data_IF_068770800842
#
_entry.id   IF_068770800842
#
_cell.length_a   1.000
_cell.length_b   1.000
_cell.length_c   1.000
_cell.angle_alpha   90.00
_cell.angle_beta   90.00
_cell.angle_gamma   90.00
#
_symmetry.space_group_name_H-M   'P 1'
#
loop_
_entity.id
_entity.type
_entity.pdbx_description
1 polymer ?
#
# COMPACT_ATOMS: atom_id res chain seq x y z
N UNK A 1 -2.43 20.75 -21.42
CA UNK A 1 -2.64 22.11 -21.74
C UNK A 1 -1.49 22.61 -21.09
N UNK A 2 -0.71 22.99 -21.58
CA UNK A 2 0.73 24.06 -21.12
C UNK A 2 0.68 25.37 -19.92
N UNK A 3 1.54 24.83 -18.98
CA UNK A 3 2.05 25.69 -17.79
C UNK A 3 2.88 26.16 -18.14
N UNK A 4 3.70 27.43 -18.08
CA UNK A 4 5.07 27.67 -18.59
C UNK A 4 5.68 27.48 -17.12
N UNK A 5 5.13 27.52 -16.15
CA UNK A 5 6.36 28.05 -14.82
C UNK A 5 6.57 26.73 -13.82
N UNK A 6 6.38 25.39 -14.62
CA UNK A 6 6.62 23.98 -14.32
C UNK A 6 7.55 23.58 -15.13
N UNK A 7 8.87 22.92 -14.88
CA UNK A 7 9.95 22.35 -15.82
C UNK A 7 8.93 21.40 -16.42
N UNK A 8 9.29 21.01 -18.22
CA UNK A 8 8.78 20.03 -18.34
C UNK A 8 8.73 18.49 -17.94
N UNK A 9 8.04 18.30 -17.32
CA UNK A 9 7.76 17.07 -16.63
C UNK A 9 7.80 16.10 -17.74
N UNK A 10 8.69 15.02 -17.76
CA UNK A 10 8.38 14.40 -19.35
C UNK A 10 7.13 13.52 -18.45
N UNK A 11 6.23 13.29 -19.83
CA UNK A 11 5.29 12.58 -19.88
C UNK A 11 4.75 11.15 -18.69
N UNK A 12 6.23 10.50 -18.89
CA UNK A 12 6.18 9.20 -18.67
C UNK A 12 6.35 9.34 -16.97
N UNK A 13 6.78 10.86 -16.74
CA UNK A 13 7.00 10.58 -14.38
C UNK A 13 5.76 11.30 -14.10
N UNK A 14 5.14 11.97 -14.67
CA UNK A 14 3.56 12.27 -14.42
C UNK A 14 2.58 11.68 -14.62
N UNK A 15 2.77 10.92 -15.31
CA UNK A 15 2.24 9.50 -15.49
C UNK A 15 1.77 8.70 -14.55
N UNK A 16 2.89 8.26 -14.04
CA UNK A 16 3.71 7.48 -12.51
C UNK A 16 3.52 8.51 -11.60
N UNK A 17 3.81 9.41 -11.43
CA UNK A 17 3.25 10.24 -10.19
C UNK A 17 1.54 10.22 -10.19
N UNK A 18 0.46 10.30 -10.96
CA UNK A 18 -0.71 10.24 -11.25
C UNK A 18 -1.24 8.62 -10.97
N UNK A 19 -0.99 7.88 -11.23
CA UNK A 19 -1.34 6.79 -10.80
C UNK A 19 -1.21 6.38 -9.19
N UNK A 20 0.27 6.81 -8.68
CA UNK A 20 0.34 6.96 -7.26
C UNK A 20 -0.53 7.64 -6.37
N UNK A 21 -1.10 8.22 -7.01
CA UNK A 21 -1.66 9.95 -6.37
C UNK A 21 -3.20 9.11 -6.48
N UNK A 22 -3.63 8.37 -7.69
CA UNK A 22 -5.00 7.66 -7.75
C UNK A 22 -4.74 6.35 -6.63
N UNK A 23 -3.69 5.59 -6.35
CA UNK A 23 -3.98 4.33 -5.41
C UNK A 23 -4.05 4.93 -3.81
N UNK A 24 -3.28 6.18 -4.13
CA UNK A 24 -3.34 6.87 -2.56
C UNK A 24 -4.55 6.87 -1.99
N UNK A 25 -5.14 8.26 -2.84
CA UNK A 25 -6.96 8.26 -2.64
C UNK A 25 -7.72 7.10 -2.88
N UNK A 26 -7.57 6.00 -3.27
CA UNK A 26 -8.06 4.97 -2.98
C UNK A 26 -8.25 4.14 -1.81
N UNK A 27 -7.07 4.30 -1.33
CA UNK A 27 -6.27 3.77 0.02
C UNK A 27 -7.27 4.33 1.26
N UNK A 28 -6.63 5.72 0.98
CA UNK A 28 -7.13 6.69 2.09
C UNK A 28 -9.05 6.23 2.14
N UNK A 29 -9.71 6.77 1.20
CA UNK A 29 -11.35 6.28 1.24
C UNK A 29 -11.42 4.71 1.77
N UNK A 30 -10.52 3.99 1.61
CA UNK A 30 -10.81 2.53 2.30
C UNK A 30 -10.53 2.75 3.42
N UNK A 31 -9.47 3.73 3.96
CA UNK A 31 -8.93 4.11 5.58
C UNK A 31 -10.45 4.48 6.30
N UNK A 32 -11.04 5.49 5.33
CA UNK A 32 -12.20 6.37 5.82
C UNK A 32 -13.48 5.33 5.78
N UNK A 33 -13.78 4.06 5.26
CA UNK A 33 -14.82 3.27 5.56
C UNK A 33 -14.41 2.15 6.44
N UNK A 34 -13.21 2.46 7.53
CA UNK A 34 -12.99 1.76 8.51
C UNK A 34 -13.81 2.87 9.49
N UNK A 35 -13.90 3.96 9.67
CA UNK A 35 -14.54 4.59 10.41
C UNK A 35 -15.64 4.46 11.68
N UNK A 36 -16.02 4.63 12.17
CA UNK A 36 -17.14 4.03 13.11
C UNK A 36 -18.50 4.41 12.39
N UNK A 37 -18.17 6.00 12.46
CA UNK A 37 -19.35 6.81 12.00
C UNK A 37 -20.08 6.33 10.44
N UNK A 38 -19.00 6.00 9.68
CA UNK A 38 -19.49 5.54 8.35
C UNK A 38 -19.41 4.38 8.33
N UNK A 39 -19.10 2.87 8.84
CA UNK A 39 -19.56 1.99 9.61
C UNK A 39 -21.13 2.07 9.52
N UNK A 40 -21.70 2.27 11.02
CA UNK A 40 -22.57 2.65 11.32
C UNK A 40 -24.06 3.24 10.11
N UNK A 41 -23.69 4.69 9.20
CA UNK A 41 -24.49 4.89 8.41
C UNK A 41 -24.60 3.21 7.00
N UNK A 42 -23.14 3.14 6.96
CA UNK A 42 -23.28 1.81 5.97
C UNK A 42 -24.31 0.49 6.63
N UNK A 43 -24.41 0.56 7.81
CA UNK A 43 -25.30 -0.56 8.44
C UNK A 43 -26.60 -0.33 8.44
N UNK A 44 -27.47 0.89 8.79
CA UNK A 44 -28.28 1.53 9.00
C UNK A 44 -28.89 1.65 7.40
N UNK A 45 -28.12 1.10 6.68
CA UNK A 45 -28.94 0.88 5.12
C UNK A 45 -29.01 -0.42 4.75
N UNK A 46 -30.26 -0.93 4.88
CA UNK A 46 -30.75 -2.07 4.60
C UNK A 46 -30.21 -2.72 3.40
N UNK A 47 -30.12 -2.00 2.30
CA UNK A 47 -29.30 -2.85 1.09
C UNK A 47 -27.83 -3.70 1.39
N UNK A 48 -27.71 -3.37 2.57
CA UNK A 48 -26.20 -3.43 2.68
C UNK A 48 -25.55 -4.69 3.17
N UNK A 49 -26.56 -4.64 4.33
CA UNK A 49 -26.59 -5.89 5.49
C UNK A 49 -27.54 -6.80 5.29
N UNK A 50 -28.39 -6.61 4.19
CA UNK A 50 -29.34 -7.81 3.72
C UNK A 50 -28.42 -8.78 3.19
N UNK A 51 -28.28 -10.37 3.96
CA UNK A 51 -27.82 -11.61 3.43
C UNK A 51 -26.53 -11.78 4.51
N UNK A 52 -25.90 -10.58 5.29
CA UNK A 52 -25.26 -11.41 6.35
C UNK A 52 -26.44 -11.81 7.54
N UNK A 53 -27.14 -11.57 7.85
CA UNK A 53 -27.72 -11.25 9.22
C UNK A 53 -28.21 -12.91 9.07
N UNK A 54 -28.33 -13.77 8.24
CA UNK A 54 -29.21 -14.85 7.86
C UNK A 54 -28.42 -16.47 8.08
N UNK A 55 -27.14 -16.20 7.76
CA UNK A 55 -26.28 -17.23 7.65
C UNK A 55 -24.77 -17.28 9.15
N UNK A 56 -24.04 -16.13 9.61
CA UNK A 56 -23.14 -15.78 9.69
C UNK A 56 -23.40 -15.78 11.62
N UNK A 57 -24.73 -15.26 12.01
CA UNK A 57 -24.96 -15.06 13.58
C UNK A 57 -23.76 -13.85 13.85
N UNK A 58 -23.15 -13.23 13.45
CA UNK A 58 -21.87 -12.35 13.78
C UNK A 58 -22.79 -10.78 13.65
N UNK A 59 -22.59 -10.03 14.51
CA UNK A 59 -23.05 -8.50 14.32
C UNK A 59 -22.76 -7.86 13.04
N UNK A 60 -23.77 -7.79 11.97
CA UNK A 60 -23.31 -6.69 10.85
C UNK A 60 -22.46 -5.88 11.12
N UNK A 61 -23.28 -4.54 11.90
CA UNK A 61 -22.02 -3.27 12.20
C UNK A 61 -20.73 -3.65 12.69
N UNK A 62 -19.88 -4.83 12.91
CA UNK A 62 -18.57 -5.09 13.01
C UNK A 62 -17.90 -5.67 11.81
N UNK A 63 -18.68 -6.17 10.52
CA UNK A 63 -18.18 -6.69 9.26
C UNK A 63 -18.15 -5.71 8.73
N UNK A 64 -19.17 -4.87 8.17
CA UNK A 64 -19.21 -4.27 7.20
C UNK A 64 -18.08 -3.37 6.64
N UNK A 65 -17.68 -2.58 7.63
CA UNK A 65 -16.13 -1.81 7.18
C UNK A 65 -14.98 -2.80 6.58
N UNK A 66 -14.83 -3.89 7.09
CA UNK A 66 -14.03 -4.88 6.38
C UNK A 66 -14.12 -5.05 5.08
N UNK A 67 -15.33 -5.56 4.87
CA UNK A 67 -16.09 -6.05 3.77
C UNK A 67 -16.09 -4.86 3.09
N UNK A 68 -16.58 -3.24 3.29
CA UNK A 68 -16.37 -2.52 2.25
C UNK A 68 -14.98 -1.80 1.96
N UNK A 69 -14.08 -1.73 2.39
CA UNK A 69 -12.38 -2.05 1.96
C UNK A 69 -12.15 -2.98 1.14
N UNK A 70 -12.73 -4.63 1.47
CA UNK A 70 -12.49 -5.56 0.30
C UNK A 70 -12.88 -5.26 -0.92
N UNK A 71 -14.25 -4.85 -1.12
CA UNK A 71 -14.79 -4.47 -2.11
C UNK A 71 -14.15 -3.20 -3.18
N UNK A 72 -13.90 -2.17 -2.02
CA UNK A 72 -12.78 -0.89 -2.82
C UNK A 72 -11.39 -1.21 -3.36
N UNK A 73 -11.09 -2.28 -2.58
CA UNK A 73 -9.34 -3.15 -3.16
C UNK A 73 -9.74 -4.30 -4.36
N UNK A 74 -10.66 -4.26 -4.48
CA UNK A 74 -10.93 -5.34 -5.06
C UNK A 74 -11.18 -4.62 -6.67
N UNK A 75 -11.94 -3.34 -6.35
CA UNK A 75 -12.18 -2.47 -7.82
C UNK A 75 -11.08 -2.02 -8.34
N UNK A 76 -9.87 -1.11 -7.23
CA UNK A 76 -8.90 -1.30 -7.63
C UNK A 76 -7.94 -1.93 -8.35
N UNK A 77 -7.77 -3.13 -7.43
CA UNK A 77 -7.23 -4.36 -8.23
C UNK A 77 -7.68 -4.59 -9.40
N UNK A 78 -8.93 -4.11 -9.37
CA UNK A 78 -9.02 -5.06 -11.31
C UNK A 78 -8.83 -4.08 -11.82
N UNK A 79 -9.50 -2.48 -11.60
CA UNK A 79 -8.65 -1.49 -12.29
C UNK A 79 -7.28 -1.64 -13.30
N UNK A 80 -6.83 -1.28 -12.57
CA UNK A 80 -5.08 -1.89 -12.11
C UNK A 80 -4.30 -3.46 -12.74
N UNK A 81 -5.48 -4.29 -12.75
CA UNK A 81 -5.32 -5.34 -13.59
C UNK A 81 -5.84 -5.31 -15.17
N UNK A 82 -6.77 -5.27 -15.13
CA UNK A 82 -7.24 -4.11 -17.13
C UNK A 82 -6.24 -3.83 -17.37
N UNK A 83 -5.51 -2.34 -16.71
CA UNK A 83 -4.56 -1.82 -17.33
C UNK A 83 -2.92 -2.12 -17.36
N UNK A 84 -2.61 -3.24 -16.59
CA UNK A 84 -1.82 -4.65 -17.10
C UNK A 84 -2.08 -4.94 -18.43
N UNK A 85 -3.22 -5.82 -18.42
CA UNK A 85 -3.61 -6.50 -19.44
C UNK A 85 -3.88 -6.00 -21.14
N UNK A 86 -4.01 -4.74 -20.85
CA UNK A 86 -4.32 -3.90 -21.95
C UNK A 86 -2.96 -2.96 -22.45
N UNK A 87 -1.56 -2.87 -21.26
CA UNK A 87 -0.31 -2.51 -21.31
C UNK A 87 0.55 -3.70 -21.92
N UNK A 88 -0.03 -4.92 -22.25
CA UNK A 88 0.82 -6.11 -22.12
C UNK A 88 1.44 -6.10 -23.40
N UNK A 89 2.54 -6.46 -23.57
CA UNK A 89 3.91 -6.54 -24.53
C UNK A 89 3.94 -5.02 -25.58
N UNK A 90 3.59 -4.18 -24.97
CA UNK A 90 4.41 -2.90 -25.64
C UNK A 90 5.54 -2.44 -25.66
N UNK A 91 6.03 -2.23 -26.70
CA UNK A 91 7.66 -2.37 -27.04
C UNK A 91 7.75 -1.15 -27.39
N UNK A 92 6.68 -0.41 -27.83
CA UNK A 92 7.44 1.38 -27.85
C UNK A 92 6.51 2.52 -28.11
N UNK A 93 7.05 3.43 -27.43
CA UNK A 93 6.80 4.62 -26.97
C UNK A 93 5.40 5.52 -27.97
N UNK A 94 5.68 5.09 -29.54
CA UNK A 94 4.67 5.25 -30.67
C UNK A 94 3.58 4.27 -30.56
N UNK A 95 3.53 3.30 -29.76
CA UNK A 95 2.54 2.83 -30.09
C UNK A 95 0.84 3.16 -29.74
N UNK A 96 -0.12 2.82 -30.56
CA UNK A 96 -1.39 3.84 -30.53
C UNK A 96 -2.40 3.44 -28.81
N UNK A 97 -1.37 2.57 -28.24
CA UNK A 97 -1.92 2.70 -26.72
C UNK A 97 -1.15 3.33 -25.66
N UNK A 98 -0.03 4.25 -26.15
CA UNK A 98 0.50 5.17 -25.49
C UNK A 98 -0.20 6.63 -24.66
N UNK A 99 -1.20 6.88 -25.65
CA UNK A 99 -2.00 8.11 -25.21
C UNK A 99 -2.64 7.58 -24.17
N UNK A 100 -3.33 6.17 -24.59
CA UNK A 100 -3.97 5.58 -23.04
C UNK A 100 -3.75 5.58 -22.18
N UNK A 101 -2.75 5.16 -21.98
CA UNK A 101 -1.01 5.37 -20.57
C UNK A 101 -0.91 6.45 -20.46
N UNK A 102 -0.82 7.57 -20.87
CA UNK A 102 0.00 8.94 -20.75
C UNK A 102 -1.21 9.72 -20.36
N UNK A 103 -2.49 9.80 -20.85
CA UNK A 103 -4.16 10.37 -20.89
C UNK A 103 -4.82 10.33 -20.63
N UNK A 104 -6.42 10.63 -20.75
CA UNK A 104 -7.80 10.06 -21.00
C UNK A 104 -7.95 10.05 -19.45
N UNK A 105 -7.18 10.57 -18.28
CA UNK A 105 -7.61 10.67 -17.02
C UNK A 105 -9.17 10.39 -16.60
N UNK A 106 -9.72 11.58 -16.80
CA UNK A 106 -11.32 11.64 -16.56
C UNK A 106 -12.01 10.24 -16.93
N UNK A 107 -11.69 9.52 -17.99
CA UNK A 107 -12.15 8.41 -18.29
C UNK A 107 -11.41 6.89 -17.45
N UNK A 108 -10.57 7.15 -16.94
CA UNK A 108 -9.58 6.34 -15.63
C UNK A 108 -10.41 6.27 -14.56
N UNK A 109 -10.58 7.76 -14.23
CA UNK A 109 -11.19 8.15 -12.88
C UNK A 109 -12.87 7.42 -13.01
N UNK A 110 -13.40 7.56 -13.92
CA UNK A 110 -14.84 7.31 -14.53
C UNK A 110 -14.54 5.50 -14.35
N UNK A 111 -13.94 4.68 -14.93
CA UNK A 111 -14.33 3.91 -15.07
C UNK A 111 -13.53 3.27 -13.41
N UNK A 112 -12.57 3.36 -13.05
CA UNK A 112 -12.37 3.28 -11.17
C UNK A 112 -14.14 3.65 -10.50
N UNK A 113 -14.33 4.61 -10.51
CA UNK A 113 -15.90 5.04 -9.72
C UNK A 113 -16.68 3.87 -10.36
N UNK A 114 -17.01 3.54 -11.63
CA UNK A 114 -18.25 2.20 -12.26
C UNK A 114 -17.43 1.01 -11.74
N UNK A 115 -16.52 0.76 -11.94
CA UNK A 115 -15.68 -0.61 -11.38
C UNK A 115 -16.21 -0.48 -9.86
N UNK A 116 -16.07 0.44 -8.87
CA UNK A 116 -16.53 0.63 -7.40
C UNK A 116 -17.43 0.25 -6.73
N UNK A 117 -18.72 1.16 -7.84
CA UNK A 117 -20.26 1.44 -7.95
C UNK A 117 -20.28 -0.96 -8.11
N UNK A 118 -19.79 -1.26 -8.93
CA UNK A 118 -19.94 -2.26 -9.16
C UNK A 118 -19.94 -3.46 -7.91
N UNK A 119 -18.49 -3.32 -8.01
CA UNK A 119 -18.25 -4.15 -6.54
C UNK A 119 -19.15 -4.10 -5.24
N UNK A 120 -19.81 -2.79 -4.91
CA UNK A 120 -20.82 -2.35 -4.28
C UNK A 120 -22.14 -3.17 -4.70
N UNK A 121 -22.66 -3.26 -5.34
CA UNK A 121 -23.43 -4.20 -5.78
C UNK A 121 -23.34 -5.52 -5.63
N UNK A 122 -22.21 -6.25 -5.77
CA UNK A 122 -21.96 -7.75 -5.46
C UNK A 122 -22.73 -7.97 -3.95
N UNK A 123 -23.50 -8.54 -3.50
CA UNK A 123 -23.94 -8.92 -1.95
C UNK A 123 -23.62 -10.50 -1.76
N UNK A 124 -22.51 -10.71 -2.46
CA UNK A 124 -22.16 -12.17 -2.12
C UNK A 124 -20.96 -12.69 -1.34
N UNK A 125 -21.27 -13.22 -0.09
CA UNK A 125 -20.03 -13.41 0.59
C UNK A 125 -18.84 -14.20 0.41
N UNK A 126 -19.30 -15.22 -0.67
CA UNK A 126 -18.62 -15.59 -1.33
C UNK A 126 -17.03 -15.25 -2.42
N UNK A 127 -17.34 -13.50 -1.96
CA UNK A 127 -16.33 -12.58 -2.48
C UNK A 127 -15.36 -12.80 -1.54
N UNK A 128 -15.29 -12.55 -0.48
CA UNK A 128 -14.18 -12.44 0.79
C UNK A 128 -12.94 -13.19 0.84
N UNK A 129 -13.38 -14.24 0.56
CA UNK A 129 -12.88 -15.85 0.67
C UNK A 129 -11.38 -15.96 -0.55
N UNK A 130 -11.89 -15.47 -1.71
CA UNK A 130 -11.10 -15.38 -2.56
C UNK A 130 -10.24 -14.57 -2.64
N UNK A 131 -10.71 -13.30 -2.06
CA UNK A 131 -10.04 -11.75 -2.08
C UNK A 131 -8.95 -12.06 -1.13
N UNK A 132 -9.37 -12.70 0.12
CA UNK A 132 -8.28 -12.93 1.12
C UNK A 132 -7.20 -13.38 0.56
N UNK A 133 -7.05 -15.02 -0.23
CA UNK A 133 -6.12 -15.42 -0.70
C UNK A 133 -5.26 -14.51 -1.54
N UNK A 134 -6.10 -14.00 -2.45
CA UNK A 134 -5.32 -12.86 -3.38
C UNK A 134 -4.52 -12.23 -2.61
N UNK A 135 -4.97 -11.41 -1.92
CA UNK A 135 -4.37 -10.22 -0.45
C UNK A 135 -3.01 -10.99 0.10
N UNK A 136 -3.59 -12.23 0.27
CA UNK A 136 -2.23 -12.94 0.84
C UNK A 136 -1.35 -12.88 0.18
N UNK A 137 -1.16 -13.44 -1.43
CA UNK A 137 -0.53 -13.93 -2.26
C UNK A 137 0.21 -12.51 -2.66
N UNK A 138 -0.60 -11.42 -3.21
CA UNK A 138 -0.34 -9.72 -3.09
C UNK A 138 0.69 -9.41 -2.07
N UNK A 139 -0.05 -9.21 -0.86
CA UNK A 139 1.04 -9.04 0.10
C UNK A 139 2.11 -9.62 0.04
N UNK A 140 2.62 -10.78 -0.01
CA UNK A 140 3.69 -11.63 0.19
C UNK A 140 4.59 -11.36 -0.55
N UNK A 141 4.09 -10.87 -2.33
CA UNK A 141 4.99 -10.92 -3.09
C UNK A 141 5.12 -9.10 -3.30
N UNK A 142 4.23 -8.28 -2.62
CA UNK A 142 4.43 -6.86 -2.35
C UNK A 142 5.65 -6.37 -1.49
N UNK A 143 5.33 -7.09 -0.31
CA UNK A 143 6.65 -7.04 0.44
C UNK A 143 8.09 -7.78 0.01
N UNK A 144 8.41 -8.40 -0.90
CA UNK A 144 9.42 -8.67 -1.38
C UNK A 144 9.70 -7.58 -2.32
N UNK A 145 8.88 -7.01 -3.38
CA UNK A 145 9.51 -6.37 -3.82
C UNK A 145 9.96 -4.81 -3.03
N UNK A 146 8.91 -3.98 -1.81
CA UNK A 146 9.31 -3.18 -1.15
C UNK A 146 10.80 -3.39 -0.65
N UNK A 147 10.98 -4.45 0.20
CA UNK A 147 12.23 -5.15 0.73
C UNK A 147 13.87 -4.97 -0.25
N UNK A 148 13.49 -5.22 -2.10
CA UNK A 148 14.32 -4.65 -2.75
C UNK A 148 14.81 -2.88 -2.89
N UNK A 149 13.21 -2.71 -2.90
CA UNK A 149 13.31 -1.39 -3.15
C UNK A 149 14.04 -0.42 -2.11
N UNK A 150 13.84 -0.41 -0.52
CA UNK A 150 14.27 -0.28 0.60
C UNK A 150 15.75 -0.53 0.41
N UNK A 151 16.40 -1.55 0.25
CA UNK A 151 17.71 -2.16 -0.01
C UNK A 151 18.61 -1.22 -1.59
N UNK A 152 18.06 -0.71 -2.66
CA UNK A 152 18.59 -0.03 -3.18
C UNK A 152 18.26 1.69 -2.75
N UNK A 153 17.31 2.17 -2.17
CA UNK A 153 16.97 3.33 -1.86
C UNK A 153 18.21 3.43 -0.69
N UNK A 154 18.26 2.64 0.22
CA UNK A 154 19.71 2.66 1.08
C UNK A 154 21.28 2.15 0.49
N UNK A 155 21.56 1.90 -0.01
CA UNK A 155 22.48 1.92 -0.76
C UNK A 155 22.84 2.87 -1.60
N UNK A 156 22.03 3.78 -2.66
CA UNK A 156 21.70 5.09 -3.39
C UNK A 156 22.04 6.37 -2.36
N UNK A 157 21.59 6.05 -1.25
CA UNK A 157 21.20 7.20 -0.33
C UNK A 157 23.37 7.43 0.12
N UNK A 158 23.56 6.15 0.52
CA UNK A 158 25.11 6.13 1.02
C UNK A 158 25.92 6.34 0.11
N UNK A 159 25.64 5.74 -0.65
CA UNK A 159 26.67 6.33 -2.14
C UNK A 159 26.78 8.00 -2.43
N UNK A 160 25.39 8.22 -2.09
CA UNK A 160 24.88 9.52 -3.02
C UNK A 160 25.69 10.27 -1.70
N UNK A 161 25.58 10.28 0.11
CA UNK A 161 25.81 11.04 0.85
C UNK A 161 27.75 10.96 0.46
N UNK A 162 28.06 9.68 0.61
CA UNK A 162 29.79 9.86 0.67
C UNK A 162 30.11 10.27 -0.43
N UNK A 163 29.61 9.98 -2.04
CA UNK A 163 30.65 10.85 -2.82
C UNK A 163 30.49 12.25 -2.81
N UNK A 164 29.27 12.79 -2.49
CA UNK A 164 29.14 14.42 -1.70
C UNK A 164 30.03 14.89 -0.52
N UNK A 165 30.27 13.90 0.12
CA UNK A 165 31.35 14.14 1.33
C UNK A 165 32.63 13.93 0.67
N UNK A 166 33.41 13.07 -0.70
CA UNK A 166 34.10 13.22 -0.88
C UNK A 166 35.35 14.54 -1.65
N UNK A 167 34.07 15.05 -2.57
CA UNK A 167 33.94 15.53 -3.59
C UNK A 167 33.96 17.19 -2.72
N UNK A 168 33.08 17.61 -1.69
CA UNK A 168 33.11 18.68 -1.43
C UNK A 168 33.32 19.11 -0.04
N UNK A 169 34.01 18.10 0.60
CA UNK A 169 34.95 17.72 2.37
C UNK A 169 33.59 18.32 3.42
N UNK A 170 32.23 17.96 2.92
CA UNK A 170 31.24 18.78 3.60
C UNK A 170 31.15 17.41 4.92
N UNK A 171 31.62 18.11 6.13
CA UNK A 171 31.46 17.50 7.50
C UNK A 171 30.13 17.38 7.86
N UNK A 172 29.16 18.39 7.12
CA UNK A 172 27.62 18.17 7.56
C UNK A 172 27.43 17.59 6.69
N UNK A 173 27.51 16.72 5.82
CA UNK A 173 27.10 15.40 5.09
C UNK A 173 27.07 14.05 5.46
N UNK A 174 28.96 14.09 6.20
CA UNK A 174 29.25 12.89 6.90
C UNK A 174 28.41 12.65 7.94
N UNK A 175 28.41 14.06 9.45
CA UNK A 175 27.62 14.13 10.33
C UNK A 175 25.91 13.43 10.28
N UNK A 176 25.18 13.82 8.88
CA UNK A 176 24.27 13.34 8.74
C UNK A 176 24.15 11.65 8.52
N UNK A 177 24.87 11.16 8.04
CA UNK A 177 25.16 10.09 7.53
C UNK A 177 24.83 9.17 8.92
N UNK A 178 26.08 9.37 9.60
CA UNK A 178 25.96 8.96 10.83
C UNK A 178 24.94 9.14 11.43
N UNK A 179 24.85 9.95 12.41
CA UNK A 179 23.13 10.31 12.81
C UNK A 179 21.82 9.84 11.93
N UNK A 180 21.91 9.48 10.88
CA UNK A 180 21.13 8.57 10.31
C UNK A 180 21.15 7.71 10.25
N UNK A 181 22.01 6.55 10.51
CA UNK A 181 22.20 5.55 10.94
C UNK A 181 22.42 4.95 12.31
N UNK A 182 22.52 5.93 13.24
CA UNK A 182 21.95 5.78 14.49
C UNK A 182 20.69 5.59 15.00
N UNK A 183 20.30 7.28 14.47
CA UNK A 183 18.79 7.21 14.50
C UNK A 183 17.78 5.57 14.13
N UNK A 184 18.46 5.38 12.84
CA UNK A 184 17.93 3.97 12.59
C UNK A 184 17.83 2.73 13.51
N UNK A 185 19.06 2.84 13.78
CA UNK A 185 19.30 1.68 15.10
C UNK A 185 18.96 1.96 16.58
N UNK A 186 18.47 3.50 16.62
CA UNK A 186 18.09 3.72 18.40
C UNK A 186 16.47 3.46 18.08
N UNK A 187 15.56 3.95 16.87
CA UNK A 187 14.13 3.28 16.49
C UNK A 187 14.25 1.68 16.64
N UNK A 188 14.66 1.01 15.94
CA UNK A 188 14.70 0.06 15.98
C UNK A 188 15.05 -1.37 17.13
N UNK A 189 16.00 -0.38 17.82
CA UNK A 189 16.07 -1.21 19.23
C UNK A 189 14.88 -0.84 20.37
N UNK A 190 14.26 0.25 20.03
CA UNK A 190 13.15 1.40 21.16
C UNK A 190 11.80 0.22 20.31
N UNK A 191 11.78 0.05 19.14
CA UNK A 191 10.38 -1.02 18.64
C UNK A 191 10.55 -2.39 19.14
N UNK A 192 11.93 -3.24 19.38
CA UNK A 192 12.46 -4.07 19.89
C UNK A 192 11.96 -4.62 21.56
N UNK A 193 12.14 -3.89 22.41
CA UNK A 193 11.96 -3.45 23.59
C UNK A 193 10.49 -2.91 23.70
N UNK A 194 9.66 -2.32 22.99
CA UNK A 194 8.23 -1.86 23.31
C UNK A 194 8.06 -3.39 22.99
N UNK A 195 8.03 -3.97 21.41
CA UNK A 195 7.37 -5.38 21.33
C UNK A 195 7.46 -6.62 22.55
N UNK A 196 8.40 -6.54 23.23
CA UNK A 196 9.29 -7.55 24.37
C UNK A 196 7.91 -6.80 25.71
N UNK A 197 7.50 -5.49 25.72
CA UNK A 197 6.71 -5.00 26.85
C UNK A 197 5.59 -5.37 26.59
N UNK A 198 4.85 -5.30 25.26
CA UNK A 198 3.65 -5.23 25.17
C UNK A 198 2.85 -6.64 24.89
N UNK A 199 3.98 -7.37 24.18
CA UNK A 199 3.28 -8.18 23.71
C UNK A 199 3.82 -9.96 24.28
N UNK A 200 4.64 -9.74 25.41
CA UNK A 200 5.40 -11.05 25.92
C UNK A 200 4.65 -11.21 27.51
N UNK A 201 4.34 -10.16 27.84
CA UNK A 201 3.55 -10.45 28.92
C UNK A 201 2.51 -11.57 29.84
N UNK A 202 3.08 -12.07 29.98
CA UNK A 202 2.03 -13.65 30.38
C UNK A 202 3.34 -14.74 30.03
N UNK A 203 2.89 -16.43 31.41
CA UNK A 203 3.69 -17.26 31.10
C UNK A 203 3.54 -17.77 29.48
N UNK A 204 2.34 -17.71 29.38
CA UNK A 204 1.75 -18.45 27.89
C UNK A 204 1.99 -17.88 26.71
N UNK A 205 2.73 -16.77 26.69
CA UNK A 205 3.20 -15.89 25.56
C UNK A 205 4.61 -16.59 24.70
N UNK A 206 4.57 -17.59 24.83
CA UNK A 206 5.69 -18.52 23.72
C UNK A 206 5.73 -17.72 22.58
N UNK A 207 5.04 -17.97 21.98
CA UNK A 207 4.96 -18.10 20.50
C UNK A 207 5.36 -16.02 19.89
N UNK A 208 4.87 -15.07 20.19
CA UNK A 208 5.90 -13.90 20.36
C UNK A 208 6.96 -13.99 20.86
N UNK A 209 7.53 -14.78 21.74
CA UNK A 209 8.76 -14.22 22.71
C UNK A 209 9.55 -15.08 21.67
N UNK A 210 9.29 -16.11 20.83
CA UNK A 210 10.23 -16.60 19.45
C UNK A 210 10.52 -16.12 18.69
N UNK A 211 8.98 -15.61 18.19
CA UNK A 211 9.47 -14.32 17.04
C UNK A 211 10.35 -13.05 17.21
N UNK A 212 10.01 -12.78 18.41
CA UNK A 212 10.89 -11.62 18.82
C UNK A 212 12.24 -11.87 18.36
N UNK A 213 12.21 -12.77 19.52
CA UNK A 213 13.81 -13.23 20.15
C UNK A 213 14.76 -13.58 18.56
N UNK A 214 14.15 -14.93 17.84
CA UNK A 214 14.46 -14.91 16.27
C UNK A 214 14.53 -14.24 15.47
N UNK A 215 14.09 -13.15 15.26
CA UNK A 215 14.26 -11.57 14.22
C UNK A 215 15.36 -10.90 14.60
N UNK A 216 15.05 -11.10 16.31
CA UNK A 216 16.59 -10.02 16.65
C UNK A 216 17.67 -10.75 16.23
N UNK A 217 17.91 -11.68 16.65
CA UNK A 217 18.92 -12.79 16.54
C UNK A 217 19.55 -12.48 15.14
N UNK A 218 18.65 -12.56 14.00
CA UNK A 218 19.14 -12.48 12.61
C UNK A 218 19.27 -11.06 12.54
N UNK A 219 18.70 -9.85 13.10
CA UNK A 219 18.94 -8.59 12.58
C UNK A 219 20.55 -8.34 13.38
N UNK A 220 20.94 -8.97 14.48
CA UNK A 220 22.55 -9.07 14.97
C UNK A 220 22.92 -9.81 13.77
N UNK A 221 22.86 -11.03 13.21
CA UNK A 221 24.17 -11.63 12.76
C UNK A 221 23.69 -11.50 11.00
N UNK A 222 23.05 -10.25 10.71
CA UNK A 222 23.56 -9.96 9.16
C UNK A 222 24.13 -8.22 9.30
#
# INVERSE_FOLDING_TARGET
MCCSACPTARNSTTTRIMYAVMLFVGTFVACIMLAPGVQEKLASNNWFCQGLSEYAGIKCERATGFQAVYRMCAAMASFFFIFMLVMFGVKSSKDARSPIQNGFWFFKYLMLAGLTVGFFFIRSENLSTPLMWFGMVGGFLFILIQLILIVDFAHGLAESWVDTYEESESRWCYAGLITFSFGCYAVALTGIVLMFIFYTTGATCALPKFFISFNMILCVGV
#
